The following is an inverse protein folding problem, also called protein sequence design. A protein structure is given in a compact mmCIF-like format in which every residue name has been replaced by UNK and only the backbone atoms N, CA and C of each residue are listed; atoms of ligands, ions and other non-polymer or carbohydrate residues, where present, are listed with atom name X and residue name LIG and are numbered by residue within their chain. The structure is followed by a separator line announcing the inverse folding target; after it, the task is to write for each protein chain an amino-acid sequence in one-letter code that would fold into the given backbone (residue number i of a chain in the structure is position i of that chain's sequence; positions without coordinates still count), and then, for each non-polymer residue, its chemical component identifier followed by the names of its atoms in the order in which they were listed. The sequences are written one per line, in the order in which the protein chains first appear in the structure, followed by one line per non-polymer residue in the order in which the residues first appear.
data_IF_611911463929
#
_entry.id   IF_611911463929
#
_cell.length_a   1.000
_cell.length_b   1.000
_cell.length_c   1.000
_cell.angle_alpha   90.00
_cell.angle_beta   90.00
_cell.angle_gamma   90.00
#
_symmetry.space_group_name_H-M   'P 1'
#
loop_
_entity.id
_entity.type
_entity.pdbx_description
1 polymer ?
#
# COMPACT_ATOMS: atom_id res chain seq x y z
N UNK A 1 -22.78 24.84 -8.02
CA UNK A 1 -23.06 24.52 -6.19
C UNK A 1 -23.11 23.39 -6.04
N UNK A 2 -22.33 22.20 -5.78
CA UNK A 2 -22.68 21.14 -4.46
C UNK A 2 -22.89 21.71 -3.96
N UNK A 3 -24.65 21.38 -3.25
CA UNK A 3 -24.88 21.19 -1.88
C UNK A 3 -24.79 20.10 -0.87
N UNK A 4 -23.26 20.02 -0.09
CA UNK A 4 -23.29 19.46 1.04
C UNK A 4 -23.86 19.00 2.45
N UNK A 5 -24.26 17.84 1.41
CA UNK A 5 -25.54 17.33 2.81
C UNK A 5 -24.82 17.48 4.33
N UNK A 6 -24.97 17.90 4.84
CA UNK A 6 -24.36 18.81 6.51
C UNK A 6 -25.19 17.29 7.87
N UNK A 7 -24.93 16.50 7.63
CA UNK A 7 -25.66 16.10 9.01
C UNK A 7 -25.05 16.25 10.01
N UNK A 8 -25.44 17.20 10.99
CA UNK A 8 -24.95 17.51 12.40
C UNK A 8 -25.35 15.92 13.88
N UNK A 9 -23.86 15.87 13.98
CA UNK A 9 -23.69 14.69 15.16
C UNK A 9 -25.43 14.37 15.92
N UNK A 10 -25.71 14.00 16.30
CA UNK A 10 -26.79 13.44 17.19
C UNK A 10 -26.50 13.59 18.58
N UNK A 11 -26.40 14.16 19.88
CA UNK A 11 -26.10 14.13 20.57
C UNK A 11 -26.69 13.13 21.68
N UNK A 12 -27.52 12.61 21.35
CA UNK A 12 -27.80 11.02 22.49
C UNK A 12 -26.86 9.81 21.76
N UNK A 13 -26.36 10.11 20.99
CA UNK A 13 -25.18 8.96 20.89
C UNK A 13 -23.30 9.48 21.15
N UNK A 14 -23.66 10.36 21.85
CA UNK A 14 -22.19 11.05 22.62
C UNK A 14 -21.61 10.02 23.36
N UNK A 15 -22.08 9.50 24.24
CA UNK A 15 -21.72 8.42 25.34
C UNK A 15 -21.35 7.43 24.61
N UNK A 16 -21.92 7.03 23.06
CA UNK A 16 -21.61 6.03 22.68
C UNK A 16 -20.15 6.25 22.04
N UNK A 17 -19.60 7.40 21.88
CA UNK A 17 -18.55 7.58 20.83
C UNK A 17 -17.30 7.30 21.45
N UNK A 18 -16.92 7.34 22.36
CA UNK A 18 -15.63 6.69 23.48
C UNK A 18 -15.93 4.67 23.61
N UNK A 19 -17.16 4.55 23.60
CA UNK A 19 -16.67 3.19 23.63
C UNK A 19 -16.50 2.49 22.24
N UNK A 20 -17.11 3.02 21.19
CA UNK A 20 -17.15 2.85 19.58
C UNK A 20 -15.39 3.04 19.52
N UNK A 21 -14.73 4.27 19.42
CA UNK A 21 -13.81 4.74 19.29
C UNK A 21 -12.69 3.32 19.58
N UNK A 22 -12.72 2.74 20.70
CA UNK A 22 -11.96 2.34 22.08
C UNK A 22 -12.10 0.42 21.15
N UNK A 23 -13.52 0.42 21.05
CA UNK A 23 -13.53 -0.93 20.38
C UNK A 23 -12.61 -1.48 18.81
N UNK A 24 -13.10 0.37 18.19
CA UNK A 24 -12.27 -0.03 16.64
C UNK A 24 -10.93 0.44 16.63
N UNK A 25 -10.25 0.67 17.67
CA UNK A 25 -8.71 0.93 17.79
C UNK A 25 -8.70 -0.30 18.01
N UNK A 26 -9.30 -1.42 19.34
CA UNK A 26 -8.45 -2.71 19.57
C UNK A 26 -8.82 -3.75 18.39
N UNK A 27 -9.84 -3.30 17.12
CA UNK A 27 -10.23 -3.84 16.00
C UNK A 27 -8.86 -3.98 15.17
N UNK A 28 -8.38 -2.69 14.88
CA UNK A 28 -7.21 -2.22 13.99
C UNK A 28 -5.83 -2.54 14.81
N UNK A 29 -5.92 -2.73 16.08
CA UNK A 29 -4.64 -3.21 16.49
C UNK A 29 -4.25 -4.69 16.37
N UNK A 30 -5.77 -5.42 15.92
CA UNK A 30 -5.29 -6.96 15.83
C UNK A 30 -5.50 -7.19 14.06
N UNK A 31 -5.00 -6.64 13.53
CA UNK A 31 -4.73 -6.40 11.91
C UNK A 31 -3.24 -6.65 11.93
N UNK A 32 -2.83 -7.38 11.49
CA UNK A 32 -1.63 -8.59 11.17
C UNK A 32 -1.55 -8.29 9.85
N UNK A 33 0.09 -8.66 9.45
CA UNK A 33 0.10 -8.76 7.44
C UNK A 33 -0.50 -10.17 7.23
N UNK A 34 -0.83 -11.23 8.00
CA UNK A 34 -1.49 -12.45 7.92
C UNK A 34 -2.71 -12.51 7.67
N UNK A 35 -3.65 -11.60 8.51
CA UNK A 35 -4.82 -11.48 8.05
C UNK A 35 -5.58 -10.43 7.53
N UNK A 36 -4.97 -9.18 7.35
CA UNK A 36 -5.24 -8.43 6.21
C UNK A 36 -5.79 -8.64 4.54
N UNK A 37 -5.09 -9.99 4.09
CA UNK A 37 -6.08 -10.11 3.28
C UNK A 37 -7.52 -10.47 2.96
N UNK A 38 -7.78 -10.31 4.05
CA UNK A 38 -8.97 -11.33 4.55
C UNK A 38 -10.06 -9.65 5.00
N UNK A 39 -9.44 -8.74 5.03
CA UNK A 39 -9.99 -7.13 5.11
C UNK A 39 -10.36 -7.02 3.72
N UNK A 40 -9.92 -7.88 2.50
CA UNK A 40 -9.78 -7.34 1.16
C UNK A 40 -11.03 -7.98 0.59
N UNK A 41 -12.27 -7.38 0.99
CA UNK A 41 -13.23 -7.85 -0.29
C UNK A 41 -13.00 -7.80 -1.72
N UNK A 42 -14.33 -8.01 -2.75
CA UNK A 42 -14.42 -8.23 -4.61
C UNK A 42 -14.01 -6.42 -4.59
N UNK A 43 -14.74 -6.09 -4.21
CA UNK A 43 -14.15 -4.37 -4.21
C UNK A 43 -12.75 -3.66 -3.96
N UNK A 44 -12.51 -3.80 -2.91
CA UNK A 44 -10.95 -3.46 -2.61
C UNK A 44 -9.90 -4.10 -3.31
N UNK A 45 -10.40 -6.01 -3.69
CA UNK A 45 -8.99 -5.96 -4.34
C UNK A 45 -9.56 -5.83 -5.98
N UNK A 46 -10.76 -5.15 -6.43
CA UNK A 46 -10.87 -4.41 -7.43
C UNK A 46 -10.41 -3.30 -7.74
N UNK A 47 -10.52 -2.30 -6.69
CA UNK A 47 -9.77 -1.21 -6.58
C UNK A 47 -8.19 -1.27 -6.51
N UNK A 48 -7.71 -1.81 -5.92
CA UNK A 48 -6.11 -2.14 -6.14
C UNK A 48 -5.92 -2.53 -7.61
N UNK A 49 -6.03 -3.48 -8.32
CA UNK A 49 -5.75 -3.86 -9.34
C UNK A 49 -6.29 -3.06 -10.36
N UNK A 50 -7.39 -2.35 -10.51
CA UNK A 50 -7.41 -1.15 -11.72
C UNK A 50 -6.35 -0.01 -11.34
N UNK A 51 -6.03 -0.06 -10.18
CA UNK A 51 -5.00 1.31 -10.00
C UNK A 51 -3.52 0.86 -10.36
N UNK A 52 -3.32 -0.04 -10.13
CA UNK A 52 -2.11 -0.66 -10.46
C UNK A 52 -2.03 -0.79 -12.24
N UNK A 53 -2.85 -1.61 -12.56
CA UNK A 53 -3.30 -1.43 -14.42
C UNK A 53 -2.98 -0.26 -15.32
N UNK A 54 -4.21 0.96 -14.26
CA UNK A 54 -3.93 2.08 -14.95
C UNK A 54 -2.53 3.08 -14.41
N UNK A 55 -1.89 2.92 -13.78
CA UNK A 55 -0.51 3.71 -13.78
C UNK A 55 0.34 2.77 -14.52
N UNK A 56 -0.29 1.67 -14.70
CA UNK A 56 0.92 0.45 -15.73
C UNK A 56 2.22 -0.02 -14.79
N UNK A 57 2.00 -0.44 -14.23
CA UNK A 57 2.53 -1.10 -13.06
C UNK A 57 2.75 -2.30 -13.51
N UNK A 58 4.30 -3.06 -13.48
CA UNK A 58 4.31 -4.02 -13.66
C UNK A 58 3.71 -4.93 -12.57
N UNK A 59 3.80 -5.11 -11.32
CA UNK A 59 3.51 -5.46 -10.25
C UNK A 59 3.03 -4.09 -8.77
N UNK A 60 2.03 -4.69 -8.51
CA UNK A 60 1.63 -3.87 -7.26
C UNK A 60 1.28 -4.75 -6.10
N UNK A 61 1.76 -3.75 -5.08
CA UNK A 61 1.93 -4.59 -3.06
C UNK A 61 0.82 -3.76 -2.83
N UNK A 62 0.53 -4.57 -1.42
CA UNK A 62 0.25 -3.51 0.17
C UNK A 62 0.88 -4.31 0.77
N UNK A 63 1.58 -3.52 1.54
CA UNK A 63 2.47 -3.62 2.61
C UNK A 63 2.12 -3.40 3.73
N UNK A 64 2.54 -4.59 5.14
CA UNK A 64 1.57 -3.77 6.41
C UNK A 64 2.84 -4.07 7.60
N UNK A 65 2.46 -3.13 8.02
CA UNK A 65 3.65 -3.12 9.77
C UNK A 65 3.29 -4.54 10.20
N UNK A 66 4.30 -5.37 10.59
CA UNK A 66 4.07 -6.27 11.56
C UNK A 66 3.67 -6.02 12.59
N UNK A 67 3.84 -7.01 13.51
CA UNK A 67 3.38 -6.72 15.41
C UNK A 67 4.40 -6.28 15.35
N UNK A 68 5.65 -6.68 15.80
CA UNK A 68 6.68 -6.72 16.57
C UNK A 68 7.25 -4.73 15.89
N UNK A 69 6.60 -4.18 14.79
CA UNK A 69 7.20 -3.05 14.16
C UNK A 69 8.77 -3.24 13.79
N UNK A 70 8.96 -3.78 13.07
CA UNK A 70 10.54 -3.91 12.65
C UNK A 70 10.17 -4.09 11.11
N UNK A 71 9.25 -4.98 10.51
CA UNK A 71 9.34 -4.89 9.29
C UNK A 71 7.83 -4.68 8.89
N UNK A 72 7.88 -4.13 7.13
CA UNK A 72 6.33 -3.81 6.56
C UNK A 72 6.84 -5.22 5.73
N UNK A 73 5.77 -6.12 5.60
CA UNK A 73 5.42 -7.18 5.06
C UNK A 73 4.16 -7.76 3.95
N UNK A 74 4.87 -7.83 2.75
CA UNK A 74 3.50 -8.07 1.46
C UNK A 74 2.28 -8.41 1.95
N UNK A 75 1.36 -8.08 1.55
CA UNK A 75 0.33 -8.80 2.31
C UNK A 75 -1.04 -8.83 1.25
N UNK A 76 -0.79 -8.33 0.13
CA UNK A 76 -1.30 -8.49 -0.80
C UNK A 76 -0.43 -8.06 -1.92
N UNK A 77 -0.86 -9.18 -3.34
CA UNK A 77 0.41 -8.70 -4.31
C UNK A 77 -0.55 -8.46 -5.49
N UNK A 78 -0.50 -7.92 -6.83
CA UNK A 78 -0.48 -8.36 -7.88
C UNK A 78 -0.03 -8.12 -9.10
N UNK A 79 0.19 -9.22 -10.10
CA UNK A 79 1.53 -8.57 -11.09
C UNK A 79 2.14 -10.40 -11.24
N UNK A 80 3.29 -10.97 -12.37
CA UNK A 80 4.34 -12.15 -12.62
C UNK A 80 4.62 -12.61 -11.52
N UNK A 81 4.88 -11.63 -10.41
CA UNK A 81 5.57 -12.19 -9.16
C UNK A 81 4.82 -12.59 -8.08
N UNK A 82 3.42 -11.63 -8.34
CA UNK A 82 2.69 -12.04 -7.13
C UNK A 82 2.74 -12.78 -6.05
N UNK A 83 2.79 -14.36 -6.46
CA UNK A 83 2.73 -15.38 -5.48
C UNK A 83 4.58 -15.57 -4.70
N UNK A 84 5.20 -15.15 -5.30
CA UNK A 84 7.22 -15.32 -4.97
C UNK A 84 7.20 -14.08 -3.71
N UNK A 85 6.35 -13.04 -3.79
CA UNK A 85 6.66 -11.74 -3.02
C UNK A 85 5.95 -12.05 -1.72
N UNK A 86 4.56 -12.59 -2.14
CA UNK A 86 3.43 -12.97 -0.64
C UNK A 86 4.46 -12.77 0.92
N UNK A 87 3.99 -12.11 1.58
CA UNK A 87 4.82 -12.45 3.01
C UNK A 87 6.62 -12.21 3.07
N UNK A 88 7.32 -11.43 2.16
CA UNK A 88 8.47 -10.88 2.06
C UNK A 88 7.94 -9.98 2.57
N UNK A 89 9.22 -9.73 3.79
CA UNK A 89 9.77 -8.93 4.85
C UNK A 89 10.26 -7.60 4.77
N UNK A 90 10.53 -6.78 4.85
CA UNK A 90 11.17 -5.62 4.40
C UNK A 90 11.50 -4.99 6.13
N UNK A 91 12.83 -4.87 6.08
CA UNK A 91 13.17 -4.47 7.56
C UNK A 91 12.62 -2.59 7.16
N UNK A 92 11.93 -2.05 8.47
CA UNK A 92 12.02 -0.24 8.26
C UNK A 92 13.19 -0.04 8.18
N UNK A 93 14.42 0.08 8.44
CA UNK A 93 15.63 0.46 8.40
C UNK A 93 16.33 0.72 7.62
N UNK A 94 15.53 0.09 6.25
CA UNK A 94 16.04 0.59 4.97
C UNK A 94 15.01 0.58 3.59
N UNK A 95 15.56 0.97 2.67
CA UNK A 95 14.23 0.78 1.47
C UNK A 95 13.74 1.99 0.93
N UNK A 96 13.05 2.17 0.23
CA UNK A 96 12.03 3.21 -0.59
C UNK A 96 10.59 2.93 -0.11
N UNK A 97 10.30 2.08 0.16
CA UNK A 97 9.11 1.52 0.50
C UNK A 97 8.82 1.62 2.29
N UNK A 98 9.73 1.38 3.11
CA UNK A 98 10.10 2.27 4.83
C UNK A 98 10.23 3.38 4.71
N UNK A 99 10.94 4.04 4.14
CA UNK A 99 11.36 5.22 3.64
C UNK A 99 9.44 6.49 4.03
N UNK A 100 9.03 5.78 2.92
CA UNK A 100 7.68 6.38 2.68
C UNK A 100 6.90 6.00 3.96
N UNK A 101 6.76 5.00 4.45
CA UNK A 101 6.22 4.23 5.72
C UNK A 101 6.62 5.55 6.81
N UNK A 102 7.76 5.85 6.69
CA UNK A 102 8.48 6.06 8.62
C UNK A 102 7.96 7.71 8.23
N UNK A 103 8.08 8.01 7.00
CA UNK A 103 8.15 9.43 6.51
C UNK A 103 6.47 9.86 6.55
N UNK A 104 5.54 8.87 6.17
CA UNK A 104 4.16 9.01 5.89
C UNK A 104 3.76 10.04 4.69
N UNK A 105 5.13 10.07 3.66
CA UNK A 105 4.94 10.77 2.66
C UNK A 105 4.93 9.49 1.21
N UNK A 106 4.15 9.95 0.36
CA UNK A 106 4.26 8.92 -0.82
C UNK A 106 4.57 9.89 -2.30
N UNK A 107 5.45 9.06 -2.50
CA UNK A 107 6.28 9.93 -3.68
C UNK A 107 6.50 8.58 -4.48
N UNK A 108 6.94 9.40 -6.48
CA UNK A 108 7.20 8.58 -7.04
C UNK A 108 8.63 8.45 -7.67
N UNK A 109 9.60 7.65 -7.75
CA UNK A 109 11.39 7.41 -8.25
C UNK A 109 11.15 6.76 -9.30
N UNK A 110 11.61 7.55 -10.07
CA UNK A 110 12.40 6.55 -11.44
C UNK A 110 13.94 6.59 -11.46
N UNK A 111 14.29 5.42 -12.16
CA UNK A 111 16.03 5.19 -12.07
C UNK A 111 16.36 4.49 -10.73
N UNK A 112 15.18 4.31 -9.94
CA UNK A 112 15.21 3.35 -8.40
C UNK A 112 16.13 2.55 -8.46
N UNK A 113 16.93 1.60 -9.39
CA UNK A 113 18.31 0.88 -9.51
C UNK A 113 19.59 1.28 -9.27
N UNK A 114 19.21 2.73 -8.71
CA UNK A 114 20.36 3.70 -9.05
C UNK A 114 20.28 4.55 -7.90
N UNK A 115 18.91 4.06 -7.44
CA UNK A 115 19.05 5.65 -5.75
C UNK A 115 19.41 4.15 -4.48
N UNK A 116 20.19 5.20 -4.12
CA UNK A 116 21.13 4.95 -2.69
C UNK A 116 20.04 4.12 -1.18
N UNK A 117 18.54 4.74 -1.53
CA UNK A 117 17.81 4.42 -0.37
C UNK A 117 17.04 2.75 -0.92
N UNK A 118 17.96 2.19 -2.24
CA UNK A 118 16.70 1.53 -2.56
C UNK A 118 17.37 -0.41 -1.88
N UNK A 119 16.32 -0.85 -1.21
CA UNK A 119 16.55 -1.81 -1.15
C UNK A 119 16.58 -3.24 -2.18
N UNK A 120 17.46 -3.82 -2.29
CA UNK A 120 17.78 -4.78 -3.46
C UNK A 120 17.29 -6.54 -3.40
N UNK A 121 17.22 -6.30 -2.15
CA UNK A 121 16.71 -7.59 -1.19
C UNK A 121 15.47 -8.43 -2.17
N UNK A 122 14.77 -7.82 -2.79
CA UNK A 122 13.41 -8.48 -3.64
C UNK A 122 14.28 -8.42 -5.19
N UNK A 123 14.89 -7.60 -6.02
CA UNK A 123 15.10 -7.59 -6.88
C UNK A 123 16.37 -8.94 -7.24
N UNK A 124 16.74 -9.12 -6.26
CA UNK A 124 17.92 -10.26 -5.87
C UNK A 124 16.97 -11.37 -5.93
N UNK A 125 16.28 -11.38 -5.12
CA UNK A 125 15.38 -12.74 -4.75
C UNK A 125 14.44 -13.18 -6.25
N UNK A 126 14.07 -12.12 -7.37
CA UNK A 126 13.27 -12.59 -8.01
C UNK A 126 14.14 -11.98 -9.53
N UNK A 127 15.45 -12.10 -9.33
CA UNK A 127 15.95 -11.74 -10.55
C UNK A 127 15.72 -10.79 -11.90
N UNK A 128 14.91 -9.34 -10.96
CA UNK A 128 14.60 -8.59 -12.17
C UNK A 128 15.31 -7.56 -11.10
N UNK A 129 15.01 -6.35 -12.16
CA UNK A 129 15.63 -4.72 -11.62
C UNK A 129 14.39 -3.79 -11.31
N UNK A 130 14.19 -3.66 -10.67
CA UNK A 130 13.38 -1.96 -10.35
C UNK A 130 13.53 -1.10 -10.95
N UNK A 131 13.00 -0.71 -12.03
CA UNK A 131 13.36 0.51 -12.78
C UNK A 131 12.83 1.94 -12.35
N UNK A 132 10.91 1.93 -11.97
CA UNK A 132 10.20 2.84 -11.38
C UNK A 132 9.54 2.59 -10.19
N UNK A 133 9.36 2.99 -9.37
CA UNK A 133 8.54 2.97 -7.92
C UNK A 133 7.51 3.88 -7.83
N UNK A 134 6.44 3.93 -7.48
CA UNK A 134 5.53 4.23 -6.89
C UNK A 134 5.94 3.70 -4.89
N UNK A 135 5.28 4.85 -4.57
CA UNK A 135 5.05 4.49 -2.85
C UNK A 135 3.93 5.62 -2.33
N UNK A 136 3.04 5.24 -1.42
CA UNK A 136 2.12 5.88 -0.82
C UNK A 136 1.85 5.03 0.22
N UNK A 137 1.75 5.82 1.34
CA UNK A 137 1.26 5.20 2.49
C UNK A 137 -0.28 5.42 2.95
N UNK A 138 -0.85 4.16 3.55
CA UNK A 138 -1.98 4.13 4.14
C UNK A 138 -2.02 3.87 5.34
N UNK A 139 -3.55 4.49 5.69
CA UNK A 139 -4.29 4.15 6.87
C UNK A 139 -5.27 3.34 7.53
N UNK A 140 -5.54 3.09 8.56
CA UNK A 140 -6.24 2.34 8.86
C UNK A 140 -6.72 3.04 10.39
N UNK A 141 -7.84 3.75 10.25
CA UNK A 141 -8.38 4.53 11.59
C UNK A 141 -7.35 5.78 10.95
N UNK A 142 -6.79 6.23 12.23
CA UNK A 142 -6.06 7.48 12.38
C UNK A 142 -4.43 6.95 12.47
N UNK A 143 -4.26 6.01 11.98
CA UNK A 143 -2.62 5.09 12.46
C UNK A 143 -2.31 5.20 10.73
N UNK A 144 -0.92 5.49 10.59
CA UNK A 144 -0.28 4.62 9.14
C UNK A 144 0.38 2.85 9.71
N UNK A 145 -0.57 2.30 8.66
CA UNK A 145 0.07 0.95 8.83
C UNK A 145 0.38 0.30 8.05
N UNK A 146 0.61 0.80 6.58
CA UNK A 146 1.42 0.33 5.58
C UNK A 146 1.64 1.33 4.21
N UNK A 147 1.55 0.48 3.25
CA UNK A 147 2.58 1.19 1.99
C UNK A 147 1.88 0.38 0.38
N UNK A 148 1.00 1.01 0.08
CA UNK A 148 0.88 0.69 -1.93
C UNK A 148 2.09 1.13 -2.40
N UNK A 149 2.81 -0.09 -3.22
CA UNK A 149 3.34 0.17 -3.87
C UNK A 149 3.44 -0.37 -5.00
N UNK A 150 3.84 0.70 -6.57
CA UNK A 150 3.70 0.10 -7.82
C UNK A 150 4.92 -0.03 -8.44
N UNK A 151 5.48 -0.89 -9.04
CA UNK A 151 6.35 -0.98 -10.17
C UNK A 151 6.60 -0.96 -11.54
N UNK A 152 7.46 -0.73 -12.02
CA UNK A 152 8.21 -1.10 -13.27
C UNK A 152 9.28 -1.80 -13.43
N UNK A 153 9.62 -2.95 -13.68
CA UNK A 153 10.26 -3.84 -14.22
C UNK A 153 10.95 -3.48 -15.33
N UNK A 154 12.50 -3.70 -15.11
CA UNK A 154 13.40 -3.99 -16.17
C UNK A 154 14.36 -4.76 -16.08
N UNK A 155 14.68 -5.69 -17.35
CA UNK A 155 16.27 -6.64 -17.27
C UNK A 155 17.09 -5.82 -17.81
N UNK A 156 18.49 -6.11 -16.86
CA UNK A 156 19.34 -5.61 -17.19
C UNK A 156 20.75 -6.69 -17.52
N UNK A 157 21.60 -6.74 -17.84
CA UNK A 157 22.68 -6.88 -17.99
C UNK A 157 23.86 -6.22 -17.71
N UNK A 158 25.22 -6.81 -16.67
CA UNK A 158 25.95 -6.22 -15.80
C UNK A 158 27.16 -6.22 -16.90
N UNK A 159 27.71 -5.45 -17.54
CA UNK A 159 28.46 -4.78 -17.98
C UNK A 159 29.85 -3.57 -17.74
N UNK A 160 31.48 -3.91 -16.82
CA UNK A 160 32.01 -3.18 -16.31
C UNK A 160 31.96 -2.29 -15.27
N UNK A 161 30.83 -3.62 -14.89
CA UNK A 161 30.41 -3.08 -13.33
C UNK A 161 29.13 -2.13 -13.59
N UNK A 162 28.64 -1.66 -14.50
CA UNK A 162 27.06 -0.92 -14.99
C UNK A 162 26.57 -1.93 -15.08
N UNK A 163 25.23 -1.63 -14.73
CA UNK A 163 23.94 -2.04 -14.92
C UNK A 163 23.53 -1.36 -16.52
N UNK A 164 23.05 -2.25 -17.46
CA UNK A 164 22.93 -1.88 -18.78
C UNK A 164 21.33 -2.41 -18.83
N UNK A 165 20.14 -1.59 -19.37
CA UNK A 165 19.54 -2.42 -19.61
C UNK A 165 19.07 -3.12 -21.09
N UNK A 166 18.37 -4.10 -21.04
CA UNK A 166 18.51 -5.17 -22.04
C UNK A 166 17.04 -4.80 -23.10
N UNK A 167 16.31 -3.82 -22.83
CA UNK A 167 15.08 -3.71 -23.48
C UNK A 167 14.58 -2.12 -23.61
N UNK A 168 13.80 -1.75 -23.90
CA UNK A 168 13.24 -0.25 -23.75
C UNK A 168 13.01 -0.35 -22.22
N UNK A 169 13.70 0.75 -22.29
CA UNK A 169 13.43 1.57 -20.57
C UNK A 169 11.93 1.76 -20.81
N UNK A 170 11.27 1.57 -19.56
CA UNK A 170 9.63 1.78 -19.35
C UNK A 170 9.90 3.51 -19.34
N UNK A 171 8.41 4.20 -19.36
CA UNK A 171 8.56 5.52 -19.35
C UNK A 171 8.78 6.53 -17.95
N UNK A 172 8.75 5.44 -16.69
CA UNK A 172 8.48 5.54 -15.73
C UNK A 172 7.19 6.02 -15.16
N UNK A 173 7.02 6.83 -13.84
CA UNK A 173 6.12 7.29 -13.72
C UNK A 173 6.05 8.78 -13.32
N UNK A 174 4.39 9.14 -13.41
CA UNK A 174 4.53 10.67 -13.48
C UNK A 174 3.57 10.76 -11.95
N UNK A 175 3.99 12.69 -11.50
CA UNK A 175 2.85 13.04 -10.54
C UNK A 175 1.61 12.40 -10.85
N UNK A 176 0.92 12.70 -12.16
CA UNK A 176 0.03 12.22 -11.64
C UNK A 176 -0.31 10.76 -11.50
N UNK A 177 0.20 9.89 -12.33
CA UNK A 177 0.05 8.14 -11.67
C UNK A 177 0.32 8.45 -9.52
N UNK A 178 1.27 9.38 -9.50
CA UNK A 178 1.23 9.17 -7.67
C UNK A 178 0.17 9.86 -7.18
N UNK A 179 -0.69 10.53 -7.79
CA UNK A 179 -1.91 11.02 -7.21
C UNK A 179 -3.36 10.05 -7.79
N UNK A 180 -2.59 9.10 -8.62
CA UNK A 180 -3.91 8.38 -8.85
C UNK A 180 -3.82 7.16 -7.50
N UNK A 181 -2.32 6.44 -7.31
CA UNK A 181 -1.74 5.47 -6.03
C UNK A 181 -2.32 6.31 -4.87
N UNK A 182 -2.43 7.77 -4.32
CA UNK A 182 -2.46 8.04 -3.29
C UNK A 182 -4.25 8.28 -3.16
N UNK A 183 -4.87 8.39 -4.29
CA UNK A 183 -6.35 8.97 -4.40
C UNK A 183 -6.91 7.29 -3.87
N UNK A 184 -6.35 6.29 -4.63
CA UNK A 184 -6.92 4.90 -3.89
C UNK A 184 -6.73 4.28 -3.04
N UNK A 185 -5.07 4.78 -2.22
CA UNK A 185 -5.01 4.34 -0.85
C UNK A 185 -5.87 5.06 0.36
N UNK A 186 -6.02 6.37 -0.26
CA UNK A 186 -7.07 7.15 1.13
C UNK A 186 -8.84 6.16 0.45
N UNK A 187 -9.47 5.75 -0.53
CA UNK A 187 -10.14 5.11 -0.80
C UNK A 187 -9.89 3.49 0.03
N UNK A 188 -9.36 2.93 0.12
CA UNK A 188 -8.86 1.68 0.70
C UNK A 188 -9.16 2.10 2.18
N UNK A 189 -8.38 3.01 2.61
CA UNK A 189 -8.66 3.81 3.71
C UNK A 189 -9.97 3.55 4.50
N UNK A 190 -10.93 4.04 3.50
CA UNK A 190 -12.51 4.25 4.22
C UNK A 190 -13.30 3.06 4.04
N UNK A 191 -12.85 2.03 2.96
CA UNK A 191 -13.00 0.69 2.78
C UNK A 191 -13.14 0.13 4.47
N UNK A 192 -11.58 0.16 4.97
CA UNK A 192 -11.48 -0.62 5.46
C UNK A 192 -12.09 -0.53 6.82
N UNK A 193 -11.88 1.15 7.05
CA UNK A 193 -12.66 1.91 8.20
C UNK A 193 -14.16 1.37 8.14
N UNK A 194 -14.53 1.68 7.03
CA UNK A 194 -15.94 1.10 7.40
C UNK A 194 -16.52 0.15 7.75
N UNK A 195 -15.72 -1.41 6.95
CA UNK A 195 -15.54 -2.84 7.29
C UNK A 195 -15.23 -2.46 8.89
N UNK A 196 -14.53 -2.57 9.32
CA UNK A 196 -14.38 -2.09 10.97
C UNK A 196 -15.50 -1.66 11.81
N UNK A 197 -16.13 -0.61 11.12
CA UNK A 197 -16.97 -0.17 11.67
C UNK A 197 -18.56 -1.08 11.39
N UNK A 198 -18.79 -1.51 10.69
CA UNK A 198 -19.50 -2.58 10.55
C UNK A 198 -19.44 -3.52 11.41
N UNK A 199 -18.51 -4.40 11.23
CA UNK A 199 -17.94 -5.21 12.38
C UNK A 199 -17.95 -5.02 14.03
N UNK A 200 -17.93 -3.69 14.12
CA UNK A 200 -18.13 -3.27 15.52
C UNK A 200 -19.25 -3.10 16.04
N UNK A 201 -20.14 -2.65 15.47
CA UNK A 201 -21.80 -2.77 15.67
C UNK A 201 -22.72 -3.62 15.34
N UNK A 202 -22.05 -4.70 14.68
CA UNK A 202 -22.86 -5.59 14.40
C UNK A 202 -23.79 -5.50 12.90
N UNK A 203 -23.70 -4.74 12.25
CA UNK A 203 -24.31 -4.23 11.27
C UNK A 203 -24.06 -4.94 10.08
N UNK A 204 -24.45 -6.10 10.03
CA UNK A 204 -24.76 -7.18 8.69
C UNK A 204 -25.37 -6.28 7.24
N UNK A 205 -24.97 -5.94 6.51
CA UNK A 205 -25.21 -5.76 5.34
C UNK A 205 -26.28 -7.41 4.66
N UNK A 206 -27.28 -7.26 4.61
CA UNK A 206 -28.49 -8.00 3.77
C UNK A 206 -27.77 -7.97 2.29
#
# INVERSE_FOLDING_TARGET
MSTRLNFLPDERFAPLRASLKERLQKMADLITPENFPSLLDYRSGSLLRDVFAAVRADEGSVWILDQAKEHLVVSYASGPHAADIMGFKQPLSAGIVSTSFISEQGFAENDVYRHELHSRLLDEKLHVTTYAMIVAPFYILDACRGVISCVQLINVRHEDGRSVPMEEIPGGFSMGNLDAVKRSALVLTDLINYLLLRTAIGWEAN
#
